data_IF_386233776354
#
_entry.id   IF_386233776354
#
_cell.length_a   1.000
_cell.length_b   1.000
_cell.length_c   1.000
_cell.angle_alpha   90.00
_cell.angle_beta   90.00
_cell.angle_gamma   90.00
#
_symmetry.space_group_name_H-M   'P 1'
#
loop_
_entity.id
_entity.type
_entity.pdbx_description
1 polymer ?
#
# COMPACT_ATOMS: atom_id res chain seq x y z
N UNK A 1 12.20 16.22 -6.14
CA UNK A 1 11.17 16.27 -4.65
C UNK A 1 10.94 15.11 -4.10
N UNK A 2 11.02 14.88 -3.20
CA UNK A 2 10.73 13.54 -2.18
C UNK A 2 9.81 13.71 -1.74
N UNK A 3 9.01 12.45 -2.99
CA UNK A 3 7.26 12.23 -2.45
C UNK A 3 6.90 12.21 -1.21
N UNK A 4 7.82 11.98 -0.32
CA UNK A 4 7.23 11.45 1.44
C UNK A 4 7.85 12.48 2.23
N UNK A 5 8.40 13.35 1.54
CA UNK A 5 8.94 14.68 2.48
C UNK A 5 7.55 15.19 3.42
N UNK A 6 6.41 15.08 3.20
CA UNK A 6 5.12 15.23 4.31
C UNK A 6 4.79 14.35 4.93
N UNK A 7 5.50 12.94 4.88
CA UNK A 7 5.81 12.60 6.45
C UNK A 7 6.72 12.68 7.90
N UNK A 8 7.28 13.95 7.43
CA UNK A 8 7.71 14.88 8.38
C UNK A 8 7.18 15.83 9.19
N UNK A 9 5.90 15.95 8.80
CA UNK A 9 5.00 16.54 9.60
C UNK A 9 4.45 15.70 11.24
N UNK A 10 4.35 17.13 12.01
CA UNK A 10 4.27 16.60 13.57
C UNK A 10 2.89 15.27 13.78
N UNK A 11 2.37 14.56 12.56
CA UNK A 11 1.32 13.57 12.98
C UNK A 11 2.13 12.24 12.72
N UNK A 12 3.41 12.43 11.73
CA UNK A 12 3.76 11.01 11.73
C UNK A 12 4.90 10.52 12.16
N UNK A 13 5.25 9.72 12.33
CA UNK A 13 6.58 8.74 13.16
C UNK A 13 7.75 7.92 12.32
N UNK A 14 9.21 8.03 12.39
CA UNK A 14 9.83 7.80 11.66
C UNK A 14 9.56 5.72 10.57
N UNK A 15 8.63 5.09 11.24
CA UNK A 15 8.31 3.61 11.22
C UNK A 15 7.08 4.38 10.15
N UNK A 16 6.14 5.20 9.97
CA UNK A 16 5.57 5.66 8.62
C UNK A 16 6.25 5.80 7.35
N UNK A 17 7.43 6.56 7.44
CA UNK A 17 7.94 7.32 6.32
C UNK A 17 9.26 6.05 5.75
N UNK A 18 9.22 4.81 6.37
CA UNK A 18 10.31 3.93 6.50
C UNK A 18 9.21 2.67 5.79
N UNK A 19 7.73 2.62 6.21
CA UNK A 19 6.69 2.22 6.19
C UNK A 19 5.98 1.97 4.09
N UNK A 20 6.10 3.27 4.19
CA UNK A 20 5.96 4.21 2.60
C UNK A 20 6.62 3.76 2.04
N UNK A 21 8.15 4.14 2.22
CA UNK A 21 9.43 3.99 0.99
C UNK A 21 9.55 2.23 0.82
N UNK A 22 9.41 1.45 1.86
CA UNK A 22 9.31 -0.27 1.21
C UNK A 22 7.99 -0.52 0.52
N UNK A 23 7.07 -0.46 1.02
CA UNK A 23 5.72 -0.38 0.63
C UNK A 23 5.78 0.23 -1.20
N UNK A 24 6.61 1.99 -1.18
CA UNK A 24 7.05 2.29 -2.63
C UNK A 24 7.96 1.17 -3.97
N UNK A 25 8.67 0.79 -2.73
CA UNK A 25 9.65 -0.17 -3.74
C UNK A 25 9.57 -1.34 -3.91
N UNK A 26 8.55 -1.95 -3.24
CA UNK A 26 7.58 -3.24 -3.60
C UNK A 26 6.88 -3.26 -4.84
N UNK A 27 6.04 -2.22 -4.34
CA UNK A 27 5.06 -1.77 -5.31
C UNK A 27 5.67 -1.50 -6.76
N UNK A 28 7.20 -0.89 -6.81
CA UNK A 28 7.40 -0.23 -8.57
C UNK A 28 8.38 -2.03 -8.58
N UNK A 29 9.13 -2.76 -8.12
CA UNK A 29 8.91 -4.10 -8.44
C UNK A 29 8.02 -5.44 -9.01
N UNK A 30 6.87 -5.24 -8.63
CA UNK A 30 5.89 -6.37 -8.30
C UNK A 30 4.18 -5.79 -9.06
N UNK A 31 4.03 -4.14 -9.50
CA UNK A 31 2.48 -3.95 -9.26
C UNK A 31 2.40 -4.24 -11.13
N UNK A 32 3.68 -4.33 -11.94
CA UNK A 32 3.81 -4.62 -13.06
C UNK A 32 2.64 -4.90 -14.17
N UNK A 33 1.95 -5.92 -13.14
CA UNK A 33 0.88 -6.76 -14.13
C UNK A 33 -0.91 -6.14 -13.61
N UNK A 34 -0.65 -4.88 -13.18
CA UNK A 34 -1.72 -4.33 -12.08
C UNK A 34 -2.52 -3.38 -12.96
N UNK A 35 -2.67 -3.15 -14.16
CA UNK A 35 -2.71 -2.16 -15.66
C UNK A 35 -3.38 -2.85 -16.60
N UNK A 36 -3.73 -4.31 -16.09
CA UNK A 36 -4.51 -5.09 -17.44
C UNK A 36 -6.01 -4.80 -17.54
N UNK A 37 -6.88 -5.48 -18.29
CA UNK A 37 -8.51 -5.51 -19.07
C UNK A 37 -9.36 -6.49 -17.82
N UNK A 38 -8.78 -7.74 -17.23
CA UNK A 38 -9.89 -8.56 -16.42
C UNK A 38 -8.86 -7.72 -15.05
N UNK A 39 -9.98 -7.12 -14.42
CA UNK A 39 -10.28 -6.57 -12.77
C UNK A 39 -10.01 -7.62 -11.81
N UNK A 40 -11.34 -8.23 -12.12
CA UNK A 40 -11.28 -9.84 -11.32
C UNK A 40 -10.47 -10.64 -11.37
N UNK A 41 -9.67 -10.80 -11.43
CA UNK A 41 -8.31 -11.73 -11.98
C UNK A 41 -7.25 -10.89 -11.61
N UNK A 42 -7.18 -9.42 -11.66
CA UNK A 42 -5.74 -8.60 -11.00
C UNK A 42 -6.10 -8.46 -9.71
N UNK A 43 -7.28 -8.42 -9.15
CA UNK A 43 -7.88 -8.54 -7.69
C UNK A 43 -7.30 -9.47 -7.39
N UNK A 44 -7.84 -10.54 -7.65
CA UNK A 44 -7.40 -11.90 -6.97
C UNK A 44 -5.89 -12.15 -6.88
N UNK A 45 -5.14 -11.80 -7.77
CA UNK A 45 -3.97 -11.80 -7.33
C UNK A 45 -2.77 -10.63 -6.96
N UNK A 46 -3.64 -9.24 -6.73
CA UNK A 46 -3.29 -8.42 -6.08
C UNK A 46 -3.83 -8.79 -4.42
N UNK A 47 -4.65 -9.29 -3.99
CA UNK A 47 -5.06 -9.72 -2.40
C UNK A 47 -3.96 -10.79 -2.11
N UNK A 48 -3.52 -11.88 -2.73
CA UNK A 48 -2.70 -12.98 -2.56
C UNK A 48 -1.41 -11.89 -2.24
N UNK A 49 -0.90 -11.58 -3.36
CA UNK A 49 0.36 -11.02 -3.66
C UNK A 49 0.44 -9.85 -2.05
N UNK A 50 -0.43 -8.63 -1.80
CA UNK A 50 -0.23 -7.61 -1.06
C UNK A 50 -0.50 -8.56 0.33
N UNK A 51 -0.70 -9.74 0.64
CA UNK A 51 -0.95 -10.74 1.31
C UNK A 51 0.25 -11.19 2.22
N UNK A 52 0.70 -12.00 0.90
CA UNK A 52 1.71 -12.45 1.41
C UNK A 52 3.18 -11.93 1.33
N UNK A 53 3.05 -10.73 0.87
CA UNK A 53 4.02 -9.36 1.56
C UNK A 53 3.65 -8.69 2.46
N UNK A 54 3.22 -9.08 3.63
CA UNK A 54 2.56 -9.10 4.67
C UNK A 54 1.69 -7.45 4.86
N UNK A 55 1.00 -6.93 3.97
CA UNK A 55 0.81 -5.11 4.19
C UNK A 55 -0.81 -5.26 4.49
N UNK A 56 -1.52 -6.37 4.19
CA UNK A 56 -2.73 -7.19 4.55
C UNK A 56 -2.76 -6.76 6.26
N UNK A 57 -2.22 -7.46 6.74
CA UNK A 57 -1.77 -7.49 8.20
C UNK A 57 -1.91 -6.29 8.96
N UNK A 58 -1.84 -5.04 8.43
CA UNK A 58 -2.42 -3.90 9.03
C UNK A 58 -3.76 -3.72 8.91
N UNK A 59 -4.79 -4.01 8.21
CA UNK A 59 -6.10 -4.32 8.52
C UNK A 59 -6.74 -4.80 9.38
N UNK A 60 -6.14 -5.21 9.79
CA UNK A 60 -6.79 -6.75 10.91
C UNK A 60 -6.26 -6.23 12.18
N UNK A 61 -7.04 -7.12 13.42
CA UNK A 61 -7.21 -6.67 14.86
C UNK A 61 -7.40 -5.52 15.22
N UNK A 62 -6.92 -5.26 16.56
CA UNK A 62 -7.64 -4.55 17.52
C UNK A 62 -6.73 -2.97 17.59
N UNK A 63 -6.84 -1.83 18.02
CA UNK A 63 -6.26 -0.51 17.76
C UNK A 63 -5.33 -0.18 16.69
N UNK A 64 -5.80 -0.61 15.47
CA UNK A 64 -5.27 0.06 13.97
C UNK A 64 -4.40 1.24 14.14
N UNK A 65 -3.35 1.13 13.50
CA UNK A 65 -2.90 2.19 13.22
C UNK A 65 -3.39 2.95 11.55
N UNK A 66 -4.04 3.87 11.75
CA UNK A 66 -5.08 4.40 10.76
C UNK A 66 -3.98 5.17 10.27
N UNK A 67 -3.17 6.01 10.38
CA UNK A 67 -2.29 6.32 9.74
C UNK A 67 -1.27 5.66 8.81
N UNK A 68 -0.82 4.34 9.41
CA UNK A 68 -0.05 3.63 8.32
C UNK A 68 -1.12 2.56 7.53
N UNK A 69 -2.09 2.61 7.73
CA UNK A 69 -3.48 2.14 6.56
C UNK A 69 -3.53 3.08 5.88
N UNK A 70 -3.82 4.44 5.78
CA UNK A 70 -3.77 5.75 5.14
C UNK A 70 -2.89 5.60 3.89
N UNK A 71 -1.75 5.80 4.32
CA UNK A 71 -0.34 6.00 3.38
C UNK A 71 0.28 4.94 2.72
N UNK A 72 -0.41 3.43 3.26
CA UNK A 72 -0.56 2.16 2.79
C UNK A 72 -1.07 2.78 1.31
N UNK A 73 -2.40 3.15 1.53
CA UNK A 73 -3.68 3.49 0.41
C UNK A 73 -3.21 4.06 -0.42
N UNK A 74 -2.56 5.42 0.48
CA UNK A 74 -1.56 6.26 -0.88
C UNK A 74 -0.48 5.78 -1.67
N UNK A 75 0.12 5.06 -1.15
CA UNK A 75 1.49 4.84 -2.12
C UNK A 75 0.44 3.44 -2.91
N UNK A 76 -0.31 2.64 -2.88
CA UNK A 76 -0.91 1.64 -3.55
C UNK A 76 -1.37 2.59 -4.84
N UNK A 77 -2.70 3.22 -4.48
CA UNK A 77 -3.14 4.20 -5.36
C UNK A 77 -2.67 4.83 -6.17
N UNK A 78 -1.38 5.51 -5.88
CA UNK A 78 -0.17 5.69 -6.78
C UNK A 78 0.36 5.44 -8.30
N UNK A 79 0.51 3.69 -7.53
CA UNK A 79 0.80 2.73 -8.76
C UNK A 79 -0.17 2.24 -9.12
N UNK A 80 -1.11 1.91 -8.77
CA UNK A 80 -2.28 1.09 -9.39
C UNK A 80 -3.91 1.54 -8.33
N UNK A 81 -4.45 1.70 -9.13
CA UNK A 81 -5.76 2.11 -8.22
C UNK A 81 -6.74 0.57 -7.48
N UNK A 82 -6.50 -0.70 -8.34
CA UNK A 82 -6.85 -1.67 -7.88
C UNK A 82 -6.09 -2.63 -6.69
N UNK A 83 -5.00 -2.20 -7.05
CA UNK A 83 -3.96 -2.00 -5.56
C UNK A 83 -4.43 -1.30 -4.19
N UNK A 84 -4.51 -0.20 -4.38
CA UNK A 84 -5.63 0.51 -3.15
C UNK A 84 -7.04 -0.56 -3.18
N UNK A 85 -7.59 -0.68 -4.01
CA UNK A 85 -9.02 -1.47 -3.93
C UNK A 85 -8.77 -2.68 -3.32
N UNK A 86 -8.09 -3.55 -3.41
CA UNK A 86 -7.30 -4.91 -3.06
C UNK A 86 -7.37 -4.48 -1.82
N UNK A 87 -6.30 -3.56 -1.66
CA UNK A 87 -6.16 -3.34 0.10
C UNK A 87 -6.96 -3.65 1.35
N UNK A 88 -8.15 -2.34 0.85
CA UNK A 88 -9.12 -2.11 2.11
C UNK A 88 -10.61 -2.89 1.65
N UNK A 89 -10.76 -3.44 0.46
CA UNK A 89 -12.24 -4.75 0.66
C UNK A 89 -11.71 -5.94 0.86
#
# INVERSE_FOLDING_TARGET
MDRFAHYDWPFFEPRHAQLAREADAWCAGNLGYARGEDADSICRRLVQDLGCAGFLARCVGENLDVRSIALLREVFAYHAALADFAFVM
#
